data_IF_118390169114
#
_entry.id   IF_118390169114
#
_cell.length_a   1.000
_cell.length_b   1.000
_cell.length_c   1.000
_cell.angle_alpha   90.00
_cell.angle_beta   90.00
_cell.angle_gamma   90.00
#
_symmetry.space_group_name_H-M   'P 1'
#
loop_
_entity.id
_entity.type
_entity.pdbx_description
1 polymer ?
#
# COMPACT_ATOMS: atom_id res chain seq x y z
N UNK A 1 17.83 -19.00 29.83
CA UNK A 1 16.88 -18.28 28.45
C UNK A 1 15.71 -18.14 29.03
N UNK A 2 15.27 -16.61 28.55
CA UNK A 2 14.11 -16.25 28.79
C UNK A 2 13.23 -16.15 27.36
N UNK A 3 12.13 -15.80 27.54
CA UNK A 3 11.15 -15.57 26.75
C UNK A 3 10.19 -14.18 26.76
N UNK A 4 10.13 -13.02 26.48
CA UNK A 4 9.60 -12.08 26.43
C UNK A 4 8.40 -11.96 25.27
N UNK A 5 7.13 -11.60 25.51
CA UNK A 5 6.16 -11.76 24.67
C UNK A 5 5.46 -10.44 24.97
N UNK A 6 5.59 -9.84 23.12
CA UNK A 6 5.49 -8.24 23.03
C UNK A 6 4.29 -8.03 21.90
N UNK A 7 3.21 -7.51 22.25
CA UNK A 7 2.05 -7.10 21.50
C UNK A 7 2.74 -6.23 20.58
N UNK A 8 2.25 -6.39 19.44
CA UNK A 8 2.64 -5.33 18.02
C UNK A 8 1.03 -4.91 17.55
N UNK A 9 0.74 -3.67 17.34
CA UNK A 9 -0.21 -3.01 17.13
C UNK A 9 0.14 -2.03 15.74
N UNK A 10 -0.36 -1.89 14.45
CA UNK A 10 -0.11 -1.08 13.58
C UNK A 10 -1.52 -1.09 12.96
N UNK A 11 -2.17 0.76 13.51
CA UNK A 11 -3.57 1.43 13.17
C UNK A 11 -3.66 1.53 11.31
N UNK A 12 -4.77 1.02 11.26
CA UNK A 12 -4.92 1.65 9.66
C UNK A 12 -4.92 2.77 9.29
N UNK A 13 -4.64 3.48 10.29
CA UNK A 13 -4.64 5.01 10.06
C UNK A 13 -3.22 5.24 10.21
N UNK A 14 -2.04 4.98 11.01
CA UNK A 14 -0.72 4.85 10.57
C UNK A 14 -0.23 4.53 8.81
N UNK A 15 -1.00 3.49 8.48
CA UNK A 15 -1.04 3.15 6.82
C UNK A 15 -1.55 4.26 6.02
N UNK A 16 -2.44 4.80 6.49
CA UNK A 16 -3.36 6.09 5.85
C UNK A 16 -2.42 7.59 5.46
N UNK A 17 -1.68 7.39 7.21
CA UNK A 17 -0.61 8.50 6.67
C UNK A 17 0.58 8.47 6.44
N UNK A 18 0.73 7.27 6.44
CA UNK A 18 2.21 6.23 5.23
C UNK A 18 2.15 6.95 4.28
N UNK A 19 0.74 6.38 3.18
CA UNK A 19 0.16 6.58 2.16
C UNK A 19 0.16 7.72 1.64
N UNK A 20 -0.57 8.46 2.41
CA UNK A 20 -0.47 10.10 2.19
C UNK A 20 0.94 10.51 2.00
N UNK A 21 1.42 10.40 3.02
CA UNK A 21 3.11 10.93 3.22
C UNK A 21 3.59 10.68 1.61
N UNK A 22 3.62 9.49 1.21
CA UNK A 22 4.73 9.02 0.42
C UNK A 22 3.72 9.26 -1.11
N UNK A 23 2.71 8.98 -1.16
CA UNK A 23 2.13 9.73 -2.39
C UNK A 23 1.65 10.96 -2.82
N UNK A 24 2.42 11.48 -3.41
CA UNK A 24 1.80 12.90 -3.80
C UNK A 24 1.89 12.98 -5.47
N UNK A 25 1.42 13.90 -5.99
CA UNK A 25 1.32 14.31 -7.38
C UNK A 25 1.35 13.41 -8.34
N UNK A 26 2.22 12.65 -9.00
CA UNK A 26 2.37 12.29 -10.18
C UNK A 26 2.54 10.61 -9.41
N UNK A 27 2.06 9.89 -9.65
CA UNK A 27 1.89 8.52 -8.55
C UNK A 27 2.49 7.07 -9.64
N UNK A 28 1.81 7.67 -10.92
CA UNK A 28 2.19 6.55 -11.84
C UNK A 28 2.52 6.94 -13.19
N UNK A 29 3.41 6.75 -13.92
CA UNK A 29 4.35 7.23 -15.54
C UNK A 29 4.28 6.14 -16.57
N UNK A 30 3.59 5.77 -17.34
CA UNK A 30 3.27 4.96 -18.26
C UNK A 30 3.58 5.38 -19.78
N UNK A 31 4.56 6.01 -20.19
CA UNK A 31 5.21 6.84 -21.64
C UNK A 31 5.08 5.72 -23.10
N UNK A 32 4.67 4.66 -22.50
CA UNK A 32 5.04 3.69 -23.12
C UNK A 32 3.83 2.62 -24.19
N UNK A 33 4.11 3.77 -25.38
CA UNK A 33 2.83 3.45 -26.16
C UNK A 33 2.34 2.01 -26.97
N UNK A 34 4.11 1.14 -27.04
CA UNK A 34 4.54 -0.17 -28.10
C UNK A 34 4.17 -1.35 -27.36
N UNK A 35 4.26 -1.53 -25.96
CA UNK A 35 4.34 -2.51 -24.92
C UNK A 35 2.77 -3.10 -24.93
N UNK A 36 2.10 -2.03 -24.87
CA UNK A 36 0.75 -2.50 -24.34
C UNK A 36 -0.27 -1.77 -25.37
N UNK A 37 -0.11 -1.10 -26.21
CA UNK A 37 -1.00 -0.17 -27.11
C UNK A 37 -1.61 0.95 -26.28
N UNK A 38 -0.97 0.98 -25.01
CA UNK A 38 -1.17 1.92 -24.06
C UNK A 38 -0.88 2.82 -23.21
N UNK A 39 -0.76 4.13 -22.80
CA UNK A 39 0.37 5.24 -21.95
C UNK A 39 -1.01 5.38 -21.18
N UNK A 40 -0.01 6.32 -19.94
CA UNK A 40 -1.38 6.03 -18.48
C UNK A 40 -0.52 7.20 -17.99
N UNK A 41 -1.20 7.89 -17.29
CA UNK A 41 -0.79 9.05 -16.37
C UNK A 41 -1.40 9.06 -15.48
N UNK A 42 -0.90 9.12 -14.01
CA UNK A 42 -1.96 9.29 -12.69
C UNK A 42 -1.32 10.01 -11.89
N UNK A 43 -2.24 10.73 -11.59
CA UNK A 43 -2.17 11.97 -10.31
C UNK A 43 -2.70 11.18 -9.26
N UNK A 44 -2.67 11.82 -7.92
CA UNK A 44 -3.58 11.75 -6.35
C UNK A 44 -3.72 13.31 -6.70
N UNK A 45 -5.41 13.06 -6.64
CA UNK A 45 -5.55 15.11 -6.46
C UNK A 45 -6.20 15.33 -5.06
N UNK A 46 -6.13 14.22 -4.19
CA UNK A 46 -6.82 14.36 -2.90
C UNK A 46 -6.05 13.43 -1.98
N UNK A 47 -6.36 13.51 -0.83
CA UNK A 47 -6.19 12.44 0.54
C UNK A 47 -6.60 10.85 0.29
N UNK A 48 -5.80 9.94 0.78
CA UNK A 48 -6.46 8.58 0.63
C UNK A 48 -6.91 8.83 1.88
N UNK A 49 -7.95 7.73 1.95
CA UNK A 49 -9.17 7.53 2.85
C UNK A 49 -9.48 5.52 2.97
N UNK A 50 -8.73 5.40 4.35
CA UNK A 50 -8.86 4.23 4.47
C UNK A 50 -10.01 3.60 5.79
N UNK A 51 -10.46 2.81 5.53
CA UNK A 51 -11.08 1.80 6.39
C UNK A 51 -11.44 0.57 6.75
N UNK A 52 -11.51 0.22 7.38
CA UNK A 52 -11.41 -1.44 7.87
C UNK A 52 -12.22 -2.12 8.26
N UNK A 53 -13.03 -2.87 7.66
CA UNK A 53 -14.32 -3.83 7.88
C UNK A 53 -14.00 -5.36 7.90
N UNK A 54 -14.47 -6.20 9.20
CA UNK A 54 -14.48 -7.56 8.75
C UNK A 54 -12.98 -8.28 8.17
N UNK A 55 -12.17 -7.63 8.51
CA UNK A 55 -10.43 -7.88 7.90
C UNK A 55 -10.08 -7.65 6.46
N UNK A 56 -11.13 -7.06 5.67
CA UNK A 56 -10.75 -6.21 4.73
C UNK A 56 -10.61 -4.86 5.16
N UNK A 57 -9.62 -3.91 4.36
CA UNK A 57 -9.16 -2.46 3.67
C UNK A 57 -9.79 -2.38 2.49
N UNK A 58 -10.83 -1.17 2.73
CA UNK A 58 -11.24 -0.52 1.76
C UNK A 58 -10.52 1.06 1.79
N UNK A 59 -9.87 1.33 0.41
CA UNK A 59 -9.22 2.65 0.25
C UNK A 59 -9.55 3.13 -0.86
N UNK A 60 -10.38 4.44 -0.56
CA UNK A 60 -10.50 5.46 -1.52
C UNK A 60 -9.43 6.43 -1.69
N UNK A 61 -9.25 6.97 -3.01
CA UNK A 61 -8.34 7.36 -3.73
C UNK A 61 -8.27 8.45 -4.87
N UNK A 62 -8.71 9.36 -4.23
CA UNK A 62 -9.12 10.51 -5.40
C UNK A 62 -7.92 10.81 -6.24
N UNK A 63 -8.14 10.60 -7.72
CA UNK A 63 -7.73 10.38 -8.91
C UNK A 63 -7.75 11.41 -10.05
N UNK A 64 -6.65 11.72 -10.73
CA UNK A 64 -6.83 12.16 -12.02
C UNK A 64 -5.79 11.22 -13.02
N UNK A 65 -6.94 10.85 -14.18
CA UNK A 65 -5.83 9.59 -15.23
C UNK A 65 -6.23 10.43 -15.95
N UNK A 66 -4.94 10.21 -16.82
CA UNK A 66 -4.40 10.75 -18.82
C UNK A 66 -4.29 8.97 -18.87
N UNK A 67 -5.02 9.03 -20.38
CA UNK A 67 -4.43 8.07 -20.55
C UNK A 67 -4.67 8.14 -22.98
N UNK A 68 -3.73 7.57 -23.29
CA UNK A 68 -3.67 7.54 -24.43
C UNK A 68 -3.85 5.81 -24.93
N UNK A 69 -4.45 5.57 -26.18
CA UNK A 69 -4.42 4.34 -26.25
C UNK A 69 -4.72 4.11 -28.07
N UNK A 70 -3.99 2.99 -28.85
CA UNK A 70 -4.78 2.95 -29.95
C UNK A 70 -5.47 2.29 -30.46
N UNK A 71 -6.42 2.41 -31.01
CA UNK A 71 -8.11 2.18 -31.37
C UNK A 71 -7.65 1.80 -32.84
N UNK A 72 -8.35 0.82 -33.25
CA UNK A 72 -8.03 -0.03 -34.79
C UNK A 72 -8.30 -1.56 -35.02
N UNK A 73 -8.24 -2.04 -36.01
CA UNK A 73 -7.93 -3.16 -36.39
C UNK A 73 -6.74 -3.00 -37.02
N UNK A 74 -5.53 -3.58 -37.22
CA UNK A 74 -4.43 -3.45 -38.09
C UNK A 74 -4.92 -4.35 -39.74
N UNK A 75 -6.01 -4.82 -39.68
CA UNK A 75 -6.63 -5.49 -40.77
C UNK A 75 -7.07 -4.29 -41.77
N UNK A 76 -7.52 -3.31 -41.25
CA UNK A 76 -8.18 -2.24 -42.30
C UNK A 76 -7.47 -0.65 -41.86
N UNK A 77 -5.77 -0.90 -41.60
CA UNK A 77 -5.62 -0.07 -41.90
C UNK A 77 -5.49 1.33 -40.79
N UNK A 78 -6.49 1.31 -40.48
CA UNK A 78 -6.92 2.14 -39.61
C UNK A 78 -6.20 2.36 -37.99
N UNK A 79 -4.65 2.81 -37.59
CA UNK A 79 -4.26 2.94 -36.55
C UNK A 79 -4.40 4.66 -36.47
N UNK A 80 -5.70 4.55 -35.44
CA UNK A 80 -5.76 6.09 -34.65
C UNK A 80 -6.00 5.75 -33.35
N UNK A 81 -5.12 7.00 -32.70
CA UNK A 81 -4.63 7.31 -31.48
C UNK A 81 -5.98 7.85 -30.56
N UNK A 82 -5.93 7.54 -29.34
CA UNK A 82 -7.56 8.02 -28.61
C UNK A 82 -7.29 8.39 -27.24
N UNK A 83 -6.95 9.95 -26.80
CA UNK A 83 -6.72 10.19 -25.52
C UNK A 83 -8.41 10.30 -24.65
N UNK A 84 -8.01 9.96 -23.33
CA UNK A 84 -9.01 9.94 -22.50
C UNK A 84 -8.17 10.56 -20.94
N UNK A 85 -9.11 11.52 -20.73
CA UNK A 85 -8.93 12.42 -19.12
C UNK A 85 -10.36 11.93 -18.69
N UNK A 86 -9.56 11.06 -16.83
CA UNK A 86 -10.36 10.74 -15.88
C UNK A 86 -10.30 11.44 -14.62
N UNK A 87 -10.92 11.78 -14.23
CA UNK A 87 -11.34 12.25 -13.23
C UNK A 87 -12.51 11.66 -11.81
N UNK A 88 -12.06 11.11 -10.74
CA UNK A 88 -13.04 10.67 -9.69
C UNK A 88 -12.12 10.12 -8.82
N UNK A 89 -12.81 9.35 -7.53
CA UNK A 89 -12.49 8.93 -6.72
C UNK A 89 -12.41 6.96 -7.40
N UNK A 90 -11.31 6.30 -7.67
CA UNK A 90 -11.52 4.95 -6.94
C UNK A 90 -11.65 4.16 -5.62
N UNK A 91 -12.29 3.11 -5.64
CA UNK A 91 -12.52 2.34 -4.28
C UNK A 91 -11.62 1.43 -4.74
N UNK A 92 -10.69 0.61 -4.00
CA UNK A 92 -10.01 -0.69 -3.78
C UNK A 92 -10.44 -1.39 -2.62
N UNK A 93 -10.64 -2.81 -2.91
CA UNK A 93 -10.46 -3.30 -1.70
C UNK A 93 -9.55 -4.40 -1.73
N UNK A 94 -8.72 -4.43 -0.56
CA UNK A 94 -7.63 -4.95 -0.02
C UNK A 94 -7.70 -5.86 1.15
N UNK A 95 -6.74 -7.05 0.51
CA UNK A 95 -6.60 -8.15 1.26
C UNK A 95 -5.12 -7.89 2.19
N UNK A 96 -4.82 -7.70 3.87
CA UNK A 96 -3.37 -7.02 4.08
C UNK A 96 -2.89 -8.66 4.31
N UNK A 97 -1.34 -8.84 4.43
CA UNK A 97 -0.55 -9.95 4.66
C UNK A 97 0.80 -9.19 5.57
N UNK A 98 1.28 -9.92 6.51
CA UNK A 98 2.40 -9.30 7.11
C UNK A 98 3.60 -10.26 6.76
N UNK A 99 4.47 -10.27 6.17
CA UNK A 99 5.33 -10.76 5.77
C UNK A 99 7.02 -10.51 5.89
N UNK A 100 7.81 -11.06 7.16
CA UNK A 100 8.47 -10.62 7.39
C UNK A 100 8.88 -9.12 7.69
N UNK A 101 7.74 -8.42 8.80
CA UNK A 101 7.82 -7.18 9.16
C UNK A 101 7.30 -5.96 7.78
N UNK A 102 7.02 -6.72 6.60
CA UNK A 102 6.74 -5.82 6.12
C UNK A 102 4.74 -6.41 5.68
N UNK A 103 4.45 -5.16 5.43
CA UNK A 103 2.92 -5.21 4.72
C UNK A 103 2.79 -5.31 3.35
N UNK A 104 2.30 -6.34 3.36
CA UNK A 104 2.10 -6.69 1.62
C UNK A 104 0.34 -6.37 1.45
N UNK A 105 -0.14 -5.99 0.19
CA UNK A 105 -1.65 -5.94 0.08
C UNK A 105 -1.88 -6.79 -1.35
N UNK A 106 -3.03 -7.34 -1.47
CA UNK A 106 -3.75 -7.91 -2.58
C UNK A 106 -5.03 -6.86 -2.66
N UNK A 107 -5.07 -6.17 -3.98
CA UNK A 107 -5.88 -4.44 -4.13
C UNK A 107 -6.50 -5.42 -5.55
N UNK A 108 -8.07 -5.17 -5.42
CA UNK A 108 -9.22 -5.33 -6.30
C UNK A 108 -9.99 -3.95 -6.20
N UNK A 109 -9.75 -3.39 -7.96
CA UNK A 109 -10.91 -2.53 -8.13
C UNK A 109 -12.37 -2.79 -7.85
N UNK A 110 -13.16 -2.06 -6.71
CA UNK A 110 -14.72 -2.62 -6.53
C UNK A 110 -15.36 -1.54 -7.37
N UNK A 111 -15.10 -0.31 -7.01
CA UNK A 111 -15.87 1.04 -7.65
C UNK A 111 -14.98 1.59 -8.13
N UNK A 112 -15.39 2.59 -8.97
CA UNK A 112 -15.15 4.14 -9.45
C UNK A 112 -16.27 4.96 -9.66
N UNK A 113 -15.83 6.24 -8.76
CA UNK A 113 -17.19 7.42 -8.65
C UNK A 113 -16.28 8.54 -9.56
N UNK A 114 -17.04 8.86 -10.62
CA UNK A 114 -16.76 9.89 -11.63
C UNK A 114 -17.09 11.41 -11.47
N UNK A 115 -16.42 12.24 -11.20
CA UNK A 115 -16.39 13.76 -10.99
C UNK A 115 -17.42 14.07 -12.48
N UNK A 116 -17.07 13.66 -13.40
CA UNK A 116 -18.10 13.86 -14.42
C UNK A 116 -17.55 12.95 -15.54
N UNK A 117 -18.89 12.13 -16.19
CA UNK A 117 -19.03 11.14 -16.64
C UNK A 117 -17.72 11.04 -18.05
N UNK A 118 -17.06 9.80 -18.26
CA UNK A 118 -16.31 9.50 -18.66
C UNK A 118 -16.54 9.45 -20.39
N UNK A 119 -16.02 11.03 -21.00
CA UNK A 119 -16.14 11.16 -22.27
C UNK A 119 -14.94 11.15 -23.25
N UNK A 120 -14.52 10.86 -24.54
CA UNK A 120 -13.81 11.47 -25.99
C UNK A 120 -13.91 12.21 -26.41
N UNK A 121 -13.25 13.35 -26.89
CA UNK A 121 -13.64 14.24 -27.82
C UNK A 121 -13.49 13.94 -29.66
N UNK A 122 -14.52 13.70 -29.93
CA UNK A 122 -14.71 13.21 -31.37
C UNK A 122 -14.88 14.42 -32.47
N UNK A 123 -14.11 14.62 -32.86
CA UNK A 123 -14.42 15.79 -34.13
C UNK A 123 -14.97 17.19 -33.01
N UNK A 124 -14.55 17.56 -32.29
CA UNK A 124 -15.24 18.50 -31.10
C UNK A 124 -16.19 18.14 -30.20
N UNK A 125 -16.81 17.03 -30.52
CA UNK A 125 -18.01 16.67 -29.73
C UNK A 125 -17.25 15.96 -28.28
N UNK A 126 -18.20 16.13 -27.20
CA UNK A 126 -17.62 15.17 -26.48
C UNK A 126 -18.90 13.57 -26.09
N UNK A 127 -18.17 12.66 -26.72
CA UNK A 127 -18.84 10.98 -26.88
C UNK A 127 -18.94 10.58 -25.34
N UNK A 128 -20.34 9.74 -25.05
CA UNK A 128 -19.74 8.99 -23.58
C UNK A 128 -19.36 7.57 -23.97
N UNK A 129 -18.20 7.57 -23.08
CA UNK A 129 -17.19 6.02 -23.29
C UNK A 129 -18.12 4.95 -23.32
N UNK A 130 -18.91 5.03 -22.65
CA UNK A 130 -19.12 3.82 -21.72
C UNK A 130 -19.47 2.39 -22.77
N UNK A 131 -18.98 2.70 -23.99
CA UNK A 131 -18.86 1.53 -24.95
C UNK A 131 -17.80 0.95 -25.00
N UNK A 132 -16.76 2.09 -25.04
CA UNK A 132 -15.00 1.70 -25.27
C UNK A 132 -14.54 1.14 -23.99
N UNK A 133 -14.85 0.79 -23.26
CA UNK A 133 -14.07 1.37 -21.99
C UNK A 133 -13.44 -0.03 -21.07
N UNK A 134 -14.43 -1.31 -22.02
CA UNK A 134 -14.17 -2.93 -21.13
C UNK A 134 -13.24 -3.42 -21.26
N UNK A 135 -11.94 -2.92 -22.48
CA UNK A 135 -10.55 -3.44 -22.29
C UNK A 135 -10.07 -3.10 -21.72
N UNK A 136 -9.36 -1.31 -21.99
CA UNK A 136 -8.92 -0.32 -21.33
C UNK A 136 -9.44 -0.61 -20.02
N UNK A 137 -10.40 -0.96 -19.56
CA UNK A 137 -10.71 -0.64 -17.95
C UNK A 137 -10.04 -2.03 -17.22
N UNK A 138 -9.92 -2.85 -17.89
CA UNK A 138 -9.72 -3.99 -17.87
C UNK A 138 -8.22 -3.87 -17.28
N UNK A 139 -7.00 -3.40 -17.80
CA UNK A 139 -5.52 -3.03 -17.99
C UNK A 139 -5.27 -2.01 -16.78
N UNK A 140 -6.80 -0.75 -16.90
CA UNK A 140 -6.19 0.17 -15.82
C UNK A 140 -6.76 0.16 -14.53
N UNK A 141 -7.54 -1.60 -14.42
CA UNK A 141 -7.77 -2.15 -12.88
C UNK A 141 -6.17 -2.88 -12.07
N UNK A 142 -6.05 -3.64 -13.00
CA UNK A 142 -4.69 -3.92 -13.09
C UNK A 142 -3.80 -3.23 -12.47
N UNK A 143 -3.33 -2.27 -13.76
CA UNK A 143 -2.14 -0.91 -13.09
C UNK A 143 -2.99 -0.29 -12.08
N UNK A 144 -3.76 0.23 -11.51
CA UNK A 144 -4.06 0.77 -10.39
C UNK A 144 -3.99 0.06 -8.94
N UNK A 145 -4.34 -1.33 -9.38
CA UNK A 145 -4.09 -2.08 -7.85
C UNK A 145 -2.82 -2.44 -7.69
N UNK A 146 -2.10 -2.81 -8.83
CA UNK A 146 -0.47 -2.91 -8.72
C UNK A 146 -0.11 -2.09 -8.20
N UNK A 147 -0.14 -0.88 -8.59
CA UNK A 147 0.43 0.60 -7.82
C UNK A 147 0.19 0.71 -6.78
N UNK A 148 -0.90 0.80 -6.13
CA UNK A 148 -1.71 1.06 -4.83
C UNK A 148 -0.51 -0.05 -3.87
N UNK A 149 -0.74 -1.55 -4.09
CA UNK A 149 -0.33 -2.41 -3.73
C UNK A 149 1.38 -2.57 -3.41
N UNK A 150 1.95 -2.11 -4.59
CA UNK A 150 3.40 -1.41 -4.40
C UNK A 150 4.15 -0.34 -3.67
N UNK A 151 3.00 0.70 -3.64
CA UNK A 151 2.77 1.48 -2.77
C UNK A 151 2.56 1.28 -1.69
N UNK A 152 1.83 0.39 -1.13
CA UNK A 152 1.69 0.31 0.12
C UNK A 152 3.28 -0.99 0.52
N UNK A 153 3.50 -1.59 -0.10
CA UNK A 153 4.75 -2.65 -0.25
C UNK A 153 6.06 -1.67 0.46
N UNK A 154 6.29 -0.23 -0.62
CA UNK A 154 7.11 0.28 -0.50
C UNK A 154 6.88 1.61 1.27
N UNK A 155 5.76 1.51 1.22
CA UNK A 155 5.94 2.42 2.56
C UNK A 155 5.01 2.03 4.04
N UNK A 156 5.39 0.66 3.96
CA UNK A 156 4.61 -0.40 5.07
C UNK A 156 5.75 -1.10 5.30
N UNK A 157 6.91 -0.91 5.76
CA UNK A 157 7.77 -1.61 5.97
C UNK A 157 8.57 -1.55 7.83
N UNK A 158 7.99 -2.20 8.19
CA UNK A 158 8.36 -2.00 9.98
C UNK A 158 9.54 -3.05 10.18
N UNK A 159 10.11 -2.89 9.68
CA UNK A 159 11.67 -3.89 9.76
C UNK A 159 12.97 -3.13 10.53
N UNK A 160 12.43 -1.82 10.31
CA UNK A 160 13.36 -0.49 10.71
C UNK A 160 13.01 -0.56 12.40
N UNK A 161 11.57 -0.41 12.71
CA UNK A 161 11.19 0.03 13.49
C UNK A 161 11.11 -1.27 14.99
N UNK A 162 11.24 -2.31 14.49
CA UNK A 162 11.54 -3.54 15.06
C UNK A 162 13.08 -3.58 15.12
N UNK A 163 14.16 -3.54 14.44
CA UNK A 163 15.43 -3.60 14.77
C UNK A 163 15.82 -2.51 15.67
N UNK A 164 15.21 -1.04 15.59
CA UNK A 164 15.73 -0.56 16.56
C UNK A 164 15.14 -0.37 17.97
N UNK A 165 13.69 -0.96 18.21
CA UNK A 165 13.38 -1.68 19.84
C UNK A 165 14.01 -2.78 20.23
N UNK A 166 14.77 -3.35 19.22
CA UNK A 166 15.15 -4.61 19.74
C UNK A 166 16.77 -3.94 20.16
N UNK A 167 17.54 -3.17 19.67
CA UNK A 167 18.16 -2.41 19.99
C UNK A 167 18.36 -1.73 21.32
N UNK A 168 17.43 -1.41 21.64
CA UNK A 168 16.69 -0.49 22.97
C UNK A 168 16.79 -1.58 24.07
N UNK A 169 16.43 -2.17 23.46
CA UNK A 169 15.73 -3.51 24.68
C UNK A 169 17.18 -4.23 24.98
N UNK A 170 18.05 -4.11 24.23
CA UNK A 170 19.24 -5.03 24.27
C UNK A 170 20.54 -4.66 25.29
N UNK A 171 20.42 -2.85 25.51
CA UNK A 171 21.00 -1.75 26.13
C UNK A 171 21.08 -2.33 27.84
N UNK A 172 21.90 -2.36 28.17
CA UNK A 172 22.28 -2.68 29.42
C UNK A 172 21.19 -2.06 30.31
N UNK A 173 20.51 -2.48 31.37
CA UNK A 173 19.38 -1.48 32.27
C UNK A 173 19.70 -1.55 33.70
N UNK A 174 19.57 -0.40 34.65
CA UNK A 174 19.63 -0.91 35.93
C UNK A 174 18.92 -1.42 36.64
N UNK A 175 18.85 -2.62 37.42
CA UNK A 175 17.73 -3.09 38.29
C UNK A 175 17.66 -2.98 39.54
N UNK A 176 18.82 -2.31 40.43
CA UNK A 176 19.30 -2.06 41.41
C UNK A 176 20.52 -1.07 41.74
N UNK A 177 20.15 -0.09 41.97
CA UNK A 177 20.88 1.50 42.68
C UNK A 177 21.75 0.84 44.02
N UNK A 178 20.92 0.20 44.68
CA UNK A 178 21.30 -0.33 45.47
C UNK A 178 22.54 -0.85 46.32
N UNK A 179 22.55 -1.92 44.69
CA UNK A 179 23.33 -3.26 44.42
C UNK A 179 24.67 -3.08 43.22
N UNK A 180 23.98 -1.79 42.90
CA UNK A 180 24.51 -1.48 41.52
C UNK A 180 24.30 -2.66 40.55
N UNK A 181 23.72 -3.23 40.49
CA UNK A 181 22.95 -4.64 39.39
C UNK A 181 22.14 -4.19 38.46
N UNK A 182 22.70 -4.60 36.91
CA UNK A 182 22.41 -4.06 35.52
C UNK A 182 21.76 -5.65 34.89
N UNK A 183 21.33 -5.04 34.40
CA UNK A 183 20.58 -6.26 33.55
C UNK A 183 21.00 -6.35 32.16
N UNK A 184 21.05 -6.94 31.33
CA UNK A 184 21.47 -6.98 29.86
C UNK A 184 20.79 -8.64 29.07
N UNK A 185 19.47 -7.61 27.84
CA UNK A 185 19.02 -8.84 27.31
C UNK A 185 19.95 -8.93 26.09
N UNK A 186 20.10 -10.77 26.24
CA UNK A 186 20.67 -11.07 24.57
C UNK A 186 19.47 -11.56 23.80
N UNK A 187 19.29 -10.67 22.72
CA UNK A 187 18.83 -11.43 21.50
C UNK A 187 18.76 -12.85 21.14
N UNK A 188 18.25 -13.98 21.01
CA UNK A 188 18.58 -15.00 20.34
C UNK A 188 18.01 -15.43 19.44
N UNK A 189 16.75 -15.20 19.42
CA UNK A 189 15.81 -15.52 18.76
C UNK A 189 14.17 -14.86 18.78
N UNK A 190 13.76 -14.74 17.28
CA UNK A 190 12.39 -13.26 17.32
C UNK A 190 11.15 -14.53 16.62
N UNK A 191 10.32 -14.74 17.40
CA UNK A 191 9.20 -15.33 17.11
C UNK A 191 7.51 -14.06 16.39
N UNK A 192 7.31 -14.70 15.60
CA UNK A 192 6.04 -13.80 15.47
C UNK A 192 5.21 -14.48 15.24
N UNK A 193 4.01 -14.33 15.73
CA UNK A 193 2.46 -15.09 15.53
C UNK A 193 2.21 -14.45 13.83
N UNK A 194 0.94 -14.93 13.35
CA UNK A 194 -0.23 -14.64 12.11
C UNK A 194 -0.87 -13.21 12.91
N UNK A 195 -0.07 -11.97 11.66
CA UNK A 195 -0.80 -11.17 11.72
C UNK A 195 -2.59 -10.88 11.54
N UNK A 196 -3.55 -10.62 12.03
CA UNK A 196 -4.93 -10.21 12.06
C UNK A 196 -5.07 -8.93 12.07
N UNK A 197 -6.08 -8.56 11.23
CA UNK A 197 -6.70 -7.40 11.13
C UNK A 197 -8.44 -7.57 11.72
N UNK A 198 -8.28 -6.64 12.21
CA UNK A 198 -9.47 -6.02 13.26
C UNK A 198 -9.44 -4.83 14.08
N UNK A 199 -11.30 -4.46 13.96
CA UNK A 199 -11.22 -3.20 14.50
C UNK A 199 -10.25 -1.73 13.99
N UNK A 200 -9.94 -1.81 12.26
CA UNK A 200 -8.87 -0.80 12.31
C UNK A 200 -7.32 -0.89 12.81
N UNK A 201 -6.99 -1.97 13.81
CA UNK A 201 -5.47 -2.21 13.66
C UNK A 201 -5.20 -3.52 13.00
N UNK A 202 -3.93 -3.98 12.73
CA UNK A 202 -3.11 -5.07 12.39
C UNK A 202 -2.52 -5.45 13.71
N UNK A 203 -3.00 -6.64 14.45
CA UNK A 203 -2.24 -6.78 15.63
C UNK A 203 -1.44 -8.03 15.22
N UNK A 204 -0.27 -8.64 15.68
CA UNK A 204 0.22 -9.62 15.93
C UNK A 204 1.13 -9.90 17.44
N UNK A 205 1.27 -10.91 17.82
CA UNK A 205 2.44 -10.82 18.95
C UNK A 205 3.99 -11.37 18.30
N UNK A 206 4.75 -10.83 19.21
CA UNK A 206 6.16 -10.77 19.11
C UNK A 206 6.93 -12.10 20.20
N UNK A 207 7.50 -12.64 19.99
CA UNK A 207 8.09 -13.62 20.91
C UNK A 207 9.76 -13.40 20.94
N UNK A 208 10.38 -12.81 21.87
CA UNK A 208 11.30 -12.44 21.93
C UNK A 208 12.27 -13.42 22.94
N UNK A 209 13.11 -14.80 22.21
CA UNK A 209 14.24 -15.57 23.07
C UNK A 209 15.36 -15.31 23.20
N UNK A 210 15.76 -14.54 24.70
CA UNK A 210 16.56 -13.98 24.70
C UNK A 210 17.84 -14.94 26.18
N UNK A 211 18.83 -14.49 26.40
CA UNK A 211 19.68 -14.87 27.48
C UNK A 211 19.87 -13.79 28.28
N UNK A 212 19.50 -13.81 29.53
CA UNK A 212 19.72 -12.35 30.46
C UNK A 212 20.96 -12.72 31.35
N UNK A 213 22.11 -11.55 30.82
CA UNK A 213 23.19 -11.43 31.58
C UNK A 213 22.73 -10.50 32.92
N UNK A 214 23.26 -10.58 34.39
CA UNK A 214 23.22 -10.14 35.37
C UNK A 214 24.65 -9.30 35.73
N UNK A 215 25.17 -8.44 35.59
CA UNK A 215 26.03 -7.26 35.81
C UNK A 215 26.11 -6.45 36.59
N UNK A 216 27.34 -7.01 38.07
CA UNK A 216 27.40 -5.82 38.90
C UNK A 216 28.72 -5.29 39.04
N UNK A 217 28.26 -3.84 38.91
CA UNK A 217 29.48 -2.76 38.88
C UNK A 217 30.52 -2.58 40.11
#
# INVERSE_FOLDING_TARGET
TSFIAMPVEISVNEIENQLNKNLSGLIYDDDNLEDDNTQMKIWKTGKIKLTEKNGVITSEIPLKIWSQFKYGTEYFGLNDTRQISLDGTIILESKAHLNNWKLTTTSKLKDFNWNESPSILVAGKKIPITYIINPTLSIFKSKVSKMIDDAIDKSCDFKPQVLETLGVISKPFLSSDAYETWFKLIPIELYVTDATLKNGKITMDMGLKCDMQTMVG
#
